data_IF_334007817624
#
_entry.id   IF_334007817624
#
_cell.length_a   1.000
_cell.length_b   1.000
_cell.length_c   1.000
_cell.angle_alpha   90.00
_cell.angle_beta   90.00
_cell.angle_gamma   90.00
#
_symmetry.space_group_name_H-M   'P 1'
#
loop_
_entity.id
_entity.type
_entity.pdbx_description
1 polymer ?
#
# COMPACT_ATOMS: atom_id res chain seq x y z
N UNK A 1 11.33 11.10 6.98
CA UNK A 1 12.07 10.59 5.30
C UNK A 1 10.54 9.76 5.06
N UNK A 2 9.79 10.46 4.13
CA UNK A 2 8.62 9.07 3.96
C UNK A 2 9.48 7.75 3.31
N UNK A 3 9.27 6.81 3.63
CA UNK A 3 9.61 5.81 2.89
C UNK A 3 8.89 6.03 1.70
N UNK A 4 9.30 5.23 0.70
CA UNK A 4 8.61 4.89 -0.65
C UNK A 4 8.23 3.77 -0.66
N UNK A 5 6.74 3.60 -0.64
CA UNK A 5 6.40 2.03 -1.18
C UNK A 5 6.34 1.92 -2.84
N UNK A 6 6.03 0.54 -3.08
CA UNK A 6 5.75 -0.15 -4.35
C UNK A 6 4.00 0.01 -4.58
N UNK A 7 3.87 0.24 -5.66
CA UNK A 7 2.91 -0.23 -6.04
C UNK A 7 1.82 -1.45 -5.64
N UNK A 8 1.10 -1.73 -5.02
CA UNK A 8 0.40 -2.75 -5.06
C UNK A 8 0.48 -3.39 -6.61
N UNK A 9 0.29 -4.72 -6.31
CA UNK A 9 0.20 -5.61 -7.40
C UNK A 9 -0.40 -7.14 -6.69
N UNK A 10 -1.49 -7.59 -7.90
CA UNK A 10 -1.79 -8.77 -7.36
C UNK A 10 -1.12 -10.06 -8.02
N UNK A 11 0.35 -10.24 -8.65
CA UNK A 11 1.11 -10.84 -9.10
C UNK A 11 1.98 -11.95 -7.72
N UNK A 12 1.37 -12.65 -7.82
CA UNK A 12 1.73 -13.99 -6.85
C UNK A 12 2.17 -14.82 -7.30
N UNK A 13 2.62 -15.52 -8.65
CA UNK A 13 3.82 -16.11 -9.17
C UNK A 13 5.10 -16.01 -9.08
N UNK A 14 5.75 -16.50 -8.99
CA UNK A 14 7.23 -16.57 -8.93
C UNK A 14 7.88 -16.96 -7.32
N UNK A 15 9.38 -16.96 -7.46
CA UNK A 15 10.20 -17.10 -6.29
C UNK A 15 9.63 -17.03 -5.08
N UNK A 16 10.17 -17.42 -4.09
CA UNK A 16 9.40 -16.52 -2.70
C UNK A 16 9.37 -15.45 -2.16
N UNK A 17 8.96 -14.43 -1.10
CA UNK A 17 9.85 -13.20 -0.83
C UNK A 17 11.17 -13.59 -0.56
N UNK A 18 11.05 -14.46 0.66
CA UNK A 18 12.35 -14.84 1.03
C UNK A 18 13.90 -14.99 0.22
N UNK A 19 13.58 -16.17 -1.29
CA UNK A 19 14.62 -16.43 -2.03
C UNK A 19 14.73 -15.31 -2.89
N UNK A 20 13.84 -14.29 -3.01
CA UNK A 20 14.10 -12.66 -4.00
C UNK A 20 15.02 -11.91 -3.14
N UNK A 21 14.80 -12.05 -1.44
CA UNK A 21 15.33 -11.27 -0.82
C UNK A 21 16.86 -11.88 -0.21
N UNK A 22 16.95 -12.86 -0.20
CA UNK A 22 19.06 -13.63 0.02
C UNK A 22 19.02 -13.15 -1.32
N UNK A 23 18.80 -13.22 -2.88
CA UNK A 23 19.38 -13.34 -3.76
C UNK A 23 19.89 -11.43 -4.19
N UNK A 24 18.83 -10.70 -3.14
CA UNK A 24 18.94 -9.45 -2.76
C UNK A 24 20.02 -8.61 -2.28
N UNK A 25 21.18 -8.96 -1.82
CA UNK A 25 22.22 -8.62 -0.85
C UNK A 25 22.18 -7.11 -0.78
N UNK A 26 21.92 -6.40 0.08
CA UNK A 26 22.22 -5.38 0.28
C UNK A 26 22.58 -4.28 -1.03
N UNK A 27 22.04 -3.65 -1.52
CA UNK A 27 22.81 -3.62 -2.73
C UNK A 27 22.21 -3.81 -4.04
N UNK A 28 22.37 -4.78 -4.41
CA UNK A 28 22.54 -5.61 -5.63
C UNK A 28 21.20 -6.10 -6.12
N UNK A 29 20.59 -5.17 -7.00
CA UNK A 29 19.10 -5.71 -7.20
C UNK A 29 18.94 -6.29 -8.96
N UNK A 30 20.52 -6.79 -9.06
CA UNK A 30 20.71 -7.75 -10.21
C UNK A 30 20.82 -9.31 -10.11
N UNK A 31 19.24 -9.76 -11.18
CA UNK A 31 19.79 -11.27 -11.01
C UNK A 31 21.38 -11.63 -11.94
N UNK A 32 21.87 -12.65 -11.44
CA UNK A 32 23.41 -13.34 -12.07
C UNK A 32 22.67 -13.32 -14.12
N UNK A 33 22.02 -13.28 -14.43
CA UNK A 33 21.70 -12.81 -15.60
C UNK A 33 21.87 -11.49 -16.14
N UNK A 34 21.87 -10.57 -15.11
CA UNK A 34 22.09 -9.07 -15.43
C UNK A 34 20.73 -8.61 -15.14
N UNK A 35 19.41 -9.04 -15.12
CA UNK A 35 18.09 -8.60 -14.96
C UNK A 35 18.26 -8.33 -13.91
N UNK A 36 17.09 -6.90 -14.01
CA UNK A 36 16.98 -6.27 -12.39
C UNK A 36 15.63 -6.84 -12.20
N UNK A 37 16.20 -6.93 -10.41
CA UNK A 37 14.82 -7.57 -9.65
C UNK A 37 13.78 -6.52 -8.98
N UNK A 38 12.64 -6.52 -9.81
CA UNK A 38 11.60 -5.69 -8.98
C UNK A 38 10.99 -6.45 -7.98
N UNK A 39 11.56 -5.56 -7.01
CA UNK A 39 10.61 -5.32 -5.57
C UNK A 39 8.90 -5.38 -5.61
N UNK A 40 8.06 -6.05 -4.72
CA UNK A 40 7.12 -6.03 -4.62
C UNK A 40 6.57 -5.76 -3.30
N UNK A 41 5.44 -4.46 -3.39
CA UNK A 41 5.02 -3.70 -2.16
C UNK A 41 4.82 -5.06 -1.02
N UNK A 42 4.58 -6.38 -1.31
CA UNK A 42 4.34 -7.05 -0.17
C UNK A 42 5.97 -7.85 0.07
N UNK A 43 6.94 -7.91 -0.77
CA UNK A 43 8.10 -8.08 -0.45
C UNK A 43 8.94 -7.04 0.13
N UNK A 44 8.62 -5.89 0.16
CA UNK A 44 9.08 -4.82 1.39
C UNK A 44 8.44 -4.83 2.79
N UNK A 45 6.78 -5.17 2.87
CA UNK A 45 6.44 -5.41 3.95
C UNK A 45 7.01 -6.71 4.65
N UNK A 46 7.11 -7.53 4.10
CA UNK A 46 7.45 -8.58 4.70
C UNK A 46 9.31 -8.77 5.51
N UNK A 47 9.99 -7.77 4.94
CA UNK A 47 11.07 -7.50 5.17
C UNK A 47 11.97 -6.16 5.71
N UNK A 48 11.60 -7.22 7.13
CA UNK A 48 12.52 -6.93 8.19
C UNK A 48 13.70 -5.64 8.13
N UNK A 49 14.55 -5.66 7.41
CA UNK A 49 15.68 -4.77 7.15
C UNK A 49 15.21 -4.16 6.28
N UNK A 50 14.09 -3.63 5.48
CA UNK A 50 13.47 -2.34 4.77
C UNK A 50 12.67 -2.19 5.14
N UNK A 51 12.16 -2.33 6.37
CA UNK A 51 10.91 -2.48 7.33
C UNK A 51 11.26 -2.33 8.53
N UNK A 52 12.18 -2.41 9.43
CA UNK A 52 12.10 -2.74 10.63
C UNK A 52 10.90 -2.64 11.51
N UNK A 53 10.50 -3.26 12.31
CA UNK A 53 9.40 -3.65 13.09
C UNK A 53 9.47 -2.53 13.96
N UNK A 54 8.63 -1.80 14.26
CA UNK A 54 8.14 -1.16 15.61
C UNK A 54 8.12 -1.91 16.42
N UNK A 55 8.72 -1.90 17.88
CA UNK A 55 8.75 -2.48 19.12
C UNK A 55 7.02 -3.56 19.17
N UNK A 56 6.29 -2.91 18.50
CA UNK A 56 4.87 -3.66 18.23
C UNK A 56 4.65 -4.38 17.09
N UNK A 57 5.01 -4.23 16.24
CA UNK A 57 5.01 -5.33 15.03
C UNK A 57 4.73 -6.84 15.18
N UNK A 58 3.95 -7.13 14.68
CA UNK A 58 3.16 -8.37 14.32
C UNK A 58 4.50 -8.88 13.63
N UNK A 59 4.79 -10.62 14.69
CA UNK A 59 5.83 -11.30 13.51
C UNK A 59 4.80 -11.70 12.55
N UNK A 60 5.16 -11.13 10.79
CA UNK A 60 4.59 -11.76 9.91
C UNK A 60 4.81 -13.27 9.43
N UNK A 61 4.15 -13.60 9.58
CA UNK A 61 3.67 -15.41 8.95
C UNK A 61 3.78 -15.43 7.31
N UNK A 62 4.86 -16.62 7.06
CA UNK A 62 5.26 -16.51 5.98
C UNK A 62 3.76 -16.55 4.46
N UNK A 63 2.64 -17.13 5.14
CA UNK A 63 1.88 -17.37 4.15
C UNK A 63 1.12 -16.13 4.44
N UNK A 64 0.93 -14.76 4.47
CA UNK A 64 0.11 -13.71 4.91
C UNK A 64 0.27 -13.12 3.65
N UNK A 65 -0.49 -12.47 3.35
CA UNK A 65 -0.83 -11.85 1.91
C UNK A 65 -1.09 -10.30 2.53
N UNK A 66 -0.82 -8.90 1.25
CA UNK A 66 -1.32 -7.64 1.44
C UNK A 66 -2.76 -7.86 2.07
N UNK A 67 -3.04 -6.73 3.16
CA UNK A 67 -3.84 -6.80 3.65
C UNK A 67 -4.78 -5.85 2.50
N UNK A 68 -5.97 -5.73 1.95
CA UNK A 68 -6.95 -4.47 1.29
C UNK A 68 -6.80 -3.11 2.28
N UNK A 69 -7.56 -3.29 3.27
CA UNK A 69 -7.31 -2.39 3.79
C UNK A 69 -6.40 -1.58 4.08
N UNK A 70 -5.16 -2.06 4.74
CA UNK A 70 -4.34 -1.28 4.89
C UNK A 70 -3.36 -0.88 3.34
N UNK A 71 -3.83 -1.51 2.32
CA UNK A 71 -3.87 -0.91 0.93
C UNK A 71 -4.53 0.51 0.47
N UNK A 72 -5.51 0.27 0.99
CA UNK A 72 -6.02 1.22 0.68
C UNK A 72 -6.09 2.58 1.49
N UNK A 73 -5.84 2.32 2.64
CA UNK A 73 -5.12 3.91 3.18
C UNK A 73 -3.80 3.80 2.86
N UNK A 74 -3.18 3.20 2.14
CA UNK A 74 -1.63 3.66 1.46
C UNK A 74 -1.72 4.18 0.21
N UNK A 75 -2.61 3.80 -0.69
CA UNK A 75 -3.37 4.40 -1.66
C UNK A 75 -4.17 5.67 -1.31
N UNK A 76 -4.74 5.93 -0.05
CA UNK A 76 -5.39 7.17 0.19
C UNK A 76 -6.57 7.40 -0.11
N UNK A 77 -7.53 5.77 0.13
CA UNK A 77 -8.65 5.71 -0.50
C UNK A 77 -9.13 5.49 0.68
N UNK A 78 -10.65 5.59 0.98
CA UNK A 78 -11.04 5.04 2.53
C UNK A 78 -11.00 3.60 2.67
N UNK A 79 -10.55 2.97 4.07
CA UNK A 79 -11.02 2.21 4.27
C UNK A 79 -12.11 1.21 3.90
N UNK A 80 -12.19 0.09 3.34
CA UNK A 80 -13.31 -0.33 3.27
C UNK A 80 -14.09 0.21 2.00
N UNK A 81 -13.18 0.85 0.98
CA UNK A 81 -13.59 1.39 -0.32
C UNK A 81 -13.77 0.64 -1.30
N UNK A 82 -13.25 -0.83 -1.53
CA UNK A 82 -13.38 -2.13 -2.53
C UNK A 82 -14.11 -3.16 -1.74
N UNK A 83 -14.22 -3.01 -0.36
CA UNK A 83 -15.23 -3.98 -0.11
C UNK A 83 -16.63 -4.24 -0.89
N UNK A 84 -17.13 -5.57 -0.78
CA UNK A 84 -18.45 -5.84 -1.41
C UNK A 84 -20.04 -4.93 -0.14
N UNK A 85 -19.43 -4.40 1.10
CA UNK A 85 -20.43 -3.41 1.94
C UNK A 85 -20.15 -2.41 1.22
N UNK A 86 -21.07 -1.19 1.01
CA UNK A 86 -20.80 0.15 1.00
C UNK A 86 -20.08 0.97 2.27
N UNK A 87 -19.57 2.11 2.00
CA UNK A 87 -18.75 2.58 2.83
C UNK A 87 -20.15 3.56 3.37
N UNK A 88 -19.97 3.88 4.82
CA UNK A 88 -21.00 4.12 5.48
C UNK A 88 -20.64 6.24 4.96
N UNK A 89 -21.14 7.20 5.16
CA UNK A 89 -21.76 8.34 5.02
C UNK A 89 -20.61 9.36 5.53
N UNK A 90 -20.96 8.93 7.28
CA UNK A 90 -19.65 9.59 7.76
C UNK A 90 -18.52 9.07 7.85
N UNK A 91 -17.99 7.64 7.58
CA UNK A 91 -17.05 7.45 7.39
C UNK A 91 -16.38 8.08 6.11
N UNK A 92 -16.81 8.12 5.19
CA UNK A 92 -16.51 8.89 3.92
C UNK A 92 -15.95 10.19 4.03
N UNK A 93 -16.96 11.12 5.08
CA UNK A 93 -16.50 12.40 5.19
C UNK A 93 -15.65 12.86 6.14
N UNK A 94 -15.34 12.01 7.21
CA UNK A 94 -13.51 11.96 8.40
C UNK A 94 -12.53 11.33 6.94
N UNK A 95 -12.64 10.43 6.37
CA UNK A 95 -11.30 10.41 5.39
C UNK A 95 -11.24 11.39 4.71
N UNK A 96 -12.52 12.40 3.84
CA UNK A 96 -12.14 12.84 3.28
C UNK A 96 -11.63 14.21 3.99
N UNK A 97 -11.82 14.73 5.21
CA UNK A 97 -11.17 15.92 6.54
C UNK A 97 -9.60 15.32 6.78
N UNK A 98 -9.25 13.75 6.80
CA UNK A 98 -8.47 13.09 6.98
C UNK A 98 -7.29 14.10 5.78
N UNK A 99 -8.06 13.13 4.57
CA UNK A 99 -6.81 13.34 3.77
C UNK A 99 -6.56 15.02 3.20
N UNK A 100 -7.32 15.95 3.01
CA UNK A 100 -7.20 17.27 2.91
C UNK A 100 -6.60 18.16 3.76
N UNK A 101 -6.44 17.65 5.03
CA UNK A 101 -5.63 18.13 6.07
C UNK A 101 -4.01 17.22 6.21
N UNK A 102 -3.87 16.26 5.26
CA UNK A 102 -2.81 16.06 5.65
C UNK A 102 -2.73 15.21 6.73
N UNK A 103 -3.11 14.56 7.43
CA UNK A 103 -3.41 13.74 8.84
C UNK A 103 -3.65 12.09 8.42
N UNK A 104 -4.15 12.14 6.94
CA UNK A 104 -4.22 11.08 6.80
C UNK A 104 -2.90 9.34 6.74
N UNK A 105 -1.78 10.32 6.23
CA UNK A 105 -0.77 8.98 5.92
C UNK A 105 0.79 9.74 6.93
N UNK A 106 -0.20 10.51 8.02
CA UNK A 106 0.80 11.16 9.47
C UNK A 106 1.37 10.30 9.99
N UNK A 107 0.68 8.94 10.16
CA UNK A 107 1.24 7.85 10.94
C UNK A 107 0.46 6.66 10.24
N UNK A 108 1.37 5.77 10.37
CA UNK A 108 1.01 4.24 9.55
C UNK A 108 -0.02 3.59 10.64
N UNK A 109 -1.40 3.10 10.50
CA UNK A 109 -2.15 2.14 11.11
C UNK A 109 -1.50 1.28 11.88
N UNK A 110 -0.81 0.41 11.06
CA UNK A 110 -0.24 -0.71 11.18
C UNK A 110 0.93 -0.52 12.77
N UNK A 111 1.60 0.63 12.62
CA UNK A 111 2.30 1.00 13.47
C UNK A 111 1.72 1.13 14.79
N UNK A 112 0.55 1.87 14.73
CA UNK A 112 -0.27 2.11 16.14
C UNK A 112 -1.50 1.06 16.20
N UNK A 113 -1.08 -0.46 16.31
CA UNK A 113 -1.99 -1.93 16.28
C UNK A 113 -3.21 -1.95 15.74
N UNK A 114 -3.13 -0.73 15.04
CA UNK A 114 -5.20 -0.30 14.18
C UNK A 114 -5.22 -1.45 12.93
N UNK A 115 -4.68 -1.78 12.49
CA UNK A 115 -4.75 -2.22 11.21
C UNK A 115 -3.40 -3.13 11.34
N UNK A 116 -3.09 -4.65 10.42
CA UNK A 116 -2.15 -5.24 10.16
C UNK A 116 -1.85 -4.29 8.43
N UNK A 117 -0.45 -4.81 8.48
CA UNK A 117 0.01 -4.65 6.72
C UNK A 117 -0.49 -6.05 6.23
N UNK A 118 -0.58 -6.99 6.60
CA UNK A 118 -0.86 -8.42 5.75
C UNK A 118 -1.92 -8.80 6.58
N UNK A 119 -2.53 -9.45 5.80
CA UNK A 119 -3.85 -10.66 6.46
C UNK A 119 -3.54 -12.11 5.92
N UNK A 120 -4.05 -13.02 6.64
CA UNK A 120 -4.62 -14.57 6.46
C UNK A 120 -5.84 -14.77 5.41
N UNK A 121 -6.57 -13.23 6.07
CA UNK A 121 -7.95 -13.68 5.08
C UNK A 121 -7.93 -13.27 3.32
N UNK A 122 -8.07 -14.65 2.49
CA UNK A 122 -8.59 -14.16 1.67
C UNK A 122 -9.93 -14.04 0.65
N UNK A 123 -11.01 -13.54 1.41
CA UNK A 123 -11.80 -13.78 0.54
C UNK A 123 -11.70 -12.29 0.04
N UNK A 124 -12.11 -12.10 -1.27
CA UNK A 124 -11.89 -11.43 -2.19
C UNK A 124 -11.01 -10.29 -2.38
N UNK A 125 -9.26 -10.71 -1.09
CA UNK A 125 -8.81 -10.26 -1.25
C UNK A 125 -8.05 -9.81 -2.69
N UNK A 126 -7.86 -10.66 -3.53
CA UNK A 126 -7.41 -10.43 -4.62
C UNK A 126 -7.78 -9.83 -5.55
N UNK A 127 -9.13 -9.60 -6.19
CA UNK A 127 -9.94 -8.50 -6.61
C UNK A 127 -9.78 -7.15 -5.98
N UNK A 128 -9.72 -6.90 -4.95
CA UNK A 128 -9.96 -6.12 -3.75
C UNK A 128 -8.50 -5.15 -4.26
N UNK A 129 -7.26 -6.31 -4.17
CA UNK A 129 -6.05 -5.84 -4.65
C UNK A 129 -5.45 -5.14 -6.17
N UNK A 130 -6.53 -6.05 -6.73
CA UNK A 130 -6.59 -5.60 -8.24
C UNK A 130 -7.19 -4.54 -8.58
N UNK A 131 -8.03 -4.23 -8.21
CA UNK A 131 -8.99 -2.51 -8.42
C UNK A 131 -7.79 -1.42 -7.92
N UNK A 132 -7.17 -1.58 -6.76
CA UNK A 132 -6.67 -1.01 -6.16
C UNK A 132 -5.04 -0.20 -6.84
N UNK A 133 -4.81 -1.43 -7.48
CA UNK A 133 -3.22 -1.31 -8.42
C UNK A 133 -3.79 -0.46 -9.53
N UNK A 134 -5.02 -1.23 -10.18
CA UNK A 134 -5.43 -0.40 -11.53
C UNK A 134 -6.03 1.26 -10.95
N UNK A 135 -6.18 1.04 -10.06
CA UNK A 135 -6.71 2.68 -9.39
C UNK A 135 -5.76 3.90 -9.03
N UNK A 136 -6.43 5.06 -9.73
CA UNK A 136 -5.41 6.15 -9.40
C UNK A 136 -5.39 6.71 -7.94
N UNK A 137 -4.05 7.13 -7.20
CA UNK A 137 -4.71 7.52 -6.06
C UNK A 137 -4.87 9.04 -6.27
N UNK A 138 -6.35 8.98 -5.33
CA UNK A 138 -7.26 9.73 -4.98
C UNK A 138 -6.50 11.29 -5.31
N UNK A 139 -5.38 11.68 -4.36
CA UNK A 139 -4.90 13.09 -4.15
C UNK A 139 -4.19 13.19 -5.01
N UNK A 140 -3.50 12.39 -6.02
CA UNK A 140 -2.83 12.87 -7.12
C UNK A 140 -3.99 13.82 -8.16
N UNK A 141 -4.99 12.72 -8.45
CA UNK A 141 -6.02 13.23 -9.31
C UNK A 141 -6.56 14.97 -9.04
N UNK A 142 -6.79 14.91 -7.66
CA UNK A 142 -6.96 16.13 -7.30
C UNK A 142 -6.24 17.30 -7.09
N UNK A 143 -5.33 16.82 -7.14
CA UNK A 143 -3.92 18.05 -7.02
C UNK A 143 -3.70 18.29 -8.46
N UNK A 144 -3.58 17.22 -9.99
CA UNK A 144 -3.77 17.71 -10.88
C UNK A 144 -5.00 18.03 -11.94
N UNK A 145 -5.88 18.22 -10.87
CA UNK A 145 -7.33 18.89 -11.53
C UNK A 145 -7.10 20.05 -11.03
N UNK A 146 -6.20 20.51 -9.53
CA UNK A 146 -6.95 21.59 -8.94
C UNK A 146 -5.79 22.20 -9.90
N UNK A 147 -4.36 22.34 -10.11
CA UNK A 147 -3.33 22.79 -10.41
C UNK A 147 -4.20 22.98 -12.13
N UNK A 148 -4.35 22.63 -13.04
CA UNK A 148 -5.21 23.02 -13.99
C UNK A 148 -6.05 23.45 -14.15
N UNK A 149 -7.27 23.47 -13.43
CA UNK A 149 -8.12 24.69 -12.97
C UNK A 149 -7.44 26.05 -12.74
N UNK A 150 -6.71 26.53 -12.21
CA UNK A 150 -5.79 27.54 -11.83
C UNK A 150 -5.19 28.25 -13.05
N UNK A 151 -4.84 26.77 -13.97
CA UNK A 151 -3.91 27.70 -15.55
C UNK A 151 -5.01 27.78 -16.28
N UNK A 152 -6.36 27.30 -15.92
CA UNK A 152 -7.40 28.00 -17.17
C UNK A 152 -8.17 28.99 -16.91
N UNK A 153 -7.89 29.64 -15.42
CA UNK A 153 -8.54 30.64 -15.14
C UNK A 153 -9.95 30.53 -14.84
N UNK A 154 -10.50 29.28 -14.25
CA UNK A 154 -12.01 28.78 -14.14
C UNK A 154 -11.73 28.63 -12.17
N UNK A 155 -12.34 29.70 -11.94
CA UNK A 155 -12.24 29.87 -10.71
C UNK A 155 -13.90 29.63 -10.49
#
# INVERSE_FOLDING_TARGET
MMKQWRTPTTITGGKSSEERLNQLGVGNWERSSGQKIQLRLIDQVRDSRLYPPDSKTETIKPNCQLNPDWTEWLMGWPVGWTDLKPLDKEGFVEWFKAVLSERWWKTDPANEGKMSRVTENRTNRANRIKALGNGQVPMCVYTATYNLSKIKGID
#
